data_IF_969183096944
#
_entry.id   IF_969183096944
#
_cell.length_a   1.000
_cell.length_b   1.000
_cell.length_c   1.000
_cell.angle_alpha   90.00
_cell.angle_beta   90.00
_cell.angle_gamma   90.00
#
_symmetry.space_group_name_H-M   'P 1'
#
loop_
_entity.id
_entity.type
_entity.pdbx_description
1 polymer ?
#
# COMPACT_ATOMS: atom_id res chain seq x y z
N UNK A 1 1.70 21.62 20.64
CA UNK A 1 1.26 20.44 20.41
C UNK A 1 2.93 20.17 20.46
N UNK A 2 3.59 19.40 21.21
CA UNK A 2 4.90 19.13 22.18
C UNK A 2 5.90 18.27 21.26
N UNK A 3 5.00 17.55 20.54
CA UNK A 3 5.11 16.13 20.60
C UNK A 3 5.79 15.96 18.47
N UNK A 4 6.66 15.32 17.75
CA UNK A 4 6.60 15.23 16.91
C UNK A 4 7.12 14.02 16.77
N UNK A 5 6.19 13.10 15.84
CA UNK A 5 6.52 11.68 15.49
C UNK A 5 7.02 11.76 13.66
N UNK A 6 8.44 11.29 13.86
CA UNK A 6 8.94 10.94 11.93
C UNK A 6 8.68 9.63 11.98
N UNK A 7 9.08 9.21 10.70
CA UNK A 7 9.49 7.64 10.22
C UNK A 7 7.56 7.11 9.75
N UNK A 8 7.05 7.18 9.25
CA UNK A 8 5.67 6.62 8.69
C UNK A 8 5.27 5.15 9.69
N UNK A 9 6.08 3.90 9.37
CA UNK A 9 6.03 2.60 10.58
C UNK A 9 5.50 3.33 11.94
N UNK A 10 6.31 4.17 12.35
CA UNK A 10 6.60 4.58 13.32
C UNK A 10 4.96 5.65 13.91
N UNK A 11 4.60 6.22 12.71
CA UNK A 11 3.23 7.02 12.89
C UNK A 11 2.12 5.77 12.72
N UNK A 12 2.22 4.77 11.95
CA UNK A 12 1.35 3.39 11.88
C UNK A 12 1.14 2.84 13.28
N UNK A 13 2.34 3.07 13.81
CA UNK A 13 2.14 1.96 15.51
C UNK A 13 1.75 2.54 16.26
N UNK A 14 2.04 3.65 16.22
CA UNK A 14 1.08 5.08 17.42
C UNK A 14 -0.43 4.78 17.51
N UNK A 15 -0.81 5.43 15.95
CA UNK A 15 -1.88 5.36 15.53
C UNK A 15 -2.99 4.24 15.88
N UNK A 16 -2.12 2.69 15.72
CA UNK A 16 -2.71 1.66 16.34
C UNK A 16 -2.74 1.49 17.62
N UNK A 17 -1.42 1.98 18.37
CA UNK A 17 -2.11 2.13 20.21
C UNK A 17 -2.83 2.96 20.00
N UNK A 18 -2.95 4.17 19.82
CA UNK A 18 -4.02 5.19 19.41
C UNK A 18 -5.75 4.69 19.93
N UNK A 19 -5.92 3.78 18.66
CA UNK A 19 -6.65 3.39 18.47
C UNK A 19 -7.11 2.12 19.08
N UNK A 20 -6.95 1.77 19.61
CA UNK A 20 -7.05 0.65 20.20
C UNK A 20 -7.24 -0.81 19.67
N UNK A 21 -6.16 -0.80 18.29
CA UNK A 21 -5.85 -2.00 17.12
C UNK A 21 -4.62 -2.68 17.69
N UNK A 22 -3.71 -2.58 18.70
CA UNK A 22 -2.67 -3.43 19.15
C UNK A 22 -2.87 -4.39 19.41
N UNK A 23 -2.77 -5.53 19.00
CA UNK A 23 -3.12 -7.03 19.36
C UNK A 23 -2.57 -7.12 20.51
N UNK A 24 -3.14 -7.83 21.75
CA UNK A 24 -2.62 -8.02 22.92
C UNK A 24 -1.73 -9.09 22.91
N UNK A 25 -1.88 -9.94 22.11
CA UNK A 25 -0.47 -10.92 22.20
C UNK A 25 0.88 -10.63 21.79
N UNK A 26 1.87 -11.08 22.47
CA UNK A 26 3.32 -10.44 22.02
C UNK A 26 3.43 -11.19 20.75
N UNK A 27 2.95 -12.39 20.40
CA UNK A 27 3.32 -12.83 19.24
C UNK A 27 2.92 -12.43 17.99
N UNK A 28 1.13 -12.87 18.14
CA UNK A 28 0.51 -11.40 16.79
C UNK A 28 1.03 -10.26 16.78
N UNK A 29 1.41 -9.71 17.91
CA UNK A 29 1.88 -7.76 17.64
C UNK A 29 3.25 -8.19 16.64
N UNK A 30 3.92 -9.07 17.19
CA UNK A 30 5.15 -9.60 16.41
C UNK A 30 4.99 -9.91 15.03
N UNK A 31 4.00 -10.77 14.90
CA UNK A 31 3.65 -11.36 13.62
C UNK A 31 3.21 -9.74 12.62
N UNK A 32 2.13 -9.30 13.13
CA UNK A 32 1.80 -8.03 12.21
C UNK A 32 2.96 -7.13 12.10
N UNK A 33 3.70 -6.58 13.13
CA UNK A 33 4.65 -5.93 12.51
C UNK A 33 5.85 -6.31 11.52
N UNK A 34 5.88 -8.10 11.19
CA UNK A 34 6.38 -8.85 10.38
C UNK A 34 5.99 -8.04 8.85
N UNK A 35 4.91 -8.03 8.73
CA UNK A 35 3.98 -7.71 7.85
C UNK A 35 4.12 -6.39 7.44
N UNK A 36 3.82 -5.70 8.52
CA UNK A 36 4.01 -3.74 8.63
C UNK A 36 5.68 -3.74 7.62
N UNK A 37 6.58 -4.47 8.15
CA UNK A 37 8.20 -4.10 7.48
C UNK A 37 8.22 -4.49 6.48
N UNK A 38 7.65 -6.19 5.59
CA UNK A 38 7.45 -6.48 4.56
C UNK A 38 6.42 -6.11 3.23
N UNK A 39 5.39 -5.18 3.75
CA UNK A 39 4.75 -4.20 3.32
C UNK A 39 5.85 -3.10 2.73
N UNK A 40 6.72 -2.90 3.91
CA UNK A 40 7.20 -1.34 3.52
C UNK A 40 8.80 -1.45 2.40
N UNK A 41 8.93 -2.59 2.21
CA UNK A 41 9.97 -3.32 0.93
C UNK A 41 9.38 -3.05 0.21
N UNK A 42 8.01 -2.82 -0.49
CA UNK A 42 7.41 -2.46 -1.71
C UNK A 42 7.61 -1.04 -1.57
N UNK A 43 7.85 -0.05 -0.92
CA UNK A 43 7.64 1.16 -1.51
C UNK A 43 8.47 1.98 -2.19
N UNK A 44 9.75 1.16 -2.06
CA UNK A 44 10.71 1.32 -2.99
C UNK A 44 10.95 0.88 -4.31
N UNK A 45 10.60 0.09 -4.90
CA UNK A 45 10.28 -0.01 -6.23
C UNK A 45 9.26 0.70 -7.01
N UNK A 46 7.77 0.76 -5.93
CA UNK A 46 6.34 1.01 -6.49
C UNK A 46 6.43 2.77 -6.70
N UNK A 47 6.60 2.95 -5.48
CA UNK A 47 6.47 4.56 -5.72
C UNK A 47 7.18 5.67 -6.37
N UNK A 48 8.69 5.62 -6.53
CA UNK A 48 9.60 5.99 -7.66
C UNK A 48 8.81 6.17 -9.15
N UNK A 49 8.68 4.63 -9.23
CA UNK A 49 8.14 4.15 -10.45
C UNK A 49 6.43 4.50 -11.15
N UNK A 50 5.89 4.95 -10.04
CA UNK A 50 4.50 5.41 -10.76
C UNK A 50 4.37 6.44 -10.62
N UNK A 51 5.02 7.42 -9.64
CA UNK A 51 4.86 8.82 -9.45
C UNK A 51 6.24 9.52 -10.27
N UNK A 52 6.82 9.20 -10.61
CA UNK A 52 8.27 9.63 -11.44
C UNK A 52 8.70 9.59 -12.75
N UNK A 53 8.56 8.57 -13.00
CA UNK A 53 8.89 7.74 -13.87
C UNK A 53 8.49 8.05 -15.16
N UNK A 54 8.57 8.18 -16.27
CA UNK A 54 7.89 8.64 -17.80
C UNK A 54 8.27 7.81 -19.12
N UNK A 55 8.09 7.09 -19.37
CA UNK A 55 8.13 6.54 -21.14
C UNK A 55 8.79 5.67 -21.19
N UNK A 56 9.73 5.37 -21.49
CA UNK A 56 10.76 3.83 -21.51
C UNK A 56 11.54 3.98 -20.30
N UNK A 57 11.32 4.82 -19.55
CA UNK A 57 11.95 4.79 -18.53
C UNK A 57 11.07 4.28 -17.32
N UNK A 58 10.20 4.19 -17.32
CA UNK A 58 8.95 3.52 -16.82
C UNK A 58 8.42 2.13 -16.88
N UNK A 59 8.45 1.94 -18.57
CA UNK A 59 8.74 0.54 -18.83
C UNK A 59 10.24 -0.40 -18.43
N UNK A 60 11.03 0.24 -18.61
CA UNK A 60 12.12 -0.46 -18.05
C UNK A 60 11.97 -0.62 -16.72
N UNK A 61 11.66 0.49 -15.51
CA UNK A 61 11.49 -0.10 -14.33
C UNK A 61 10.64 -0.77 -13.99
N UNK A 62 9.64 -0.88 -14.89
CA UNK A 62 8.18 -1.72 -14.71
C UNK A 62 8.70 -3.02 -14.71
N UNK A 63 9.37 -3.49 -15.90
CA UNK A 63 9.90 -4.73 -16.45
C UNK A 63 11.23 -5.17 -15.33
N UNK A 64 11.83 -4.61 -14.83
CA UNK A 64 13.23 -5.01 -13.80
C UNK A 64 12.43 -5.32 -12.39
N UNK A 65 11.47 -4.35 -11.88
CA UNK A 65 10.72 -5.04 -10.67
C UNK A 65 10.15 -5.69 -10.67
N UNK A 66 9.04 -6.40 -12.00
CA UNK A 66 7.68 -7.21 -12.06
C UNK A 66 8.61 -8.52 -10.96
N UNK A 67 9.37 -9.24 -11.56
CA UNK A 67 9.76 -10.52 -10.86
C UNK A 67 9.95 -10.77 -9.51
N UNK A 68 10.23 -9.22 -8.49
CA UNK A 68 10.67 -9.22 -7.35
C UNK A 68 9.38 -8.69 -6.75
N UNK A 69 8.50 -8.14 -7.35
CA UNK A 69 7.64 -7.89 -6.88
C UNK A 69 6.44 -9.06 -7.13
N UNK A 70 6.41 -9.73 -7.76
CA UNK A 70 6.03 -10.82 -7.85
C UNK A 70 5.93 -12.19 -6.37
N UNK A 71 7.65 -12.08 -6.49
CA UNK A 71 7.86 -13.21 -5.01
C UNK A 71 7.41 -12.35 -3.97
N UNK A 72 7.43 -10.82 -3.59
CA UNK A 72 6.62 -10.02 -2.25
C UNK A 72 5.32 -10.24 -2.50
N UNK A 73 4.66 -10.39 -3.52
CA UNK A 73 3.53 -10.97 -3.47
C UNK A 73 2.60 -12.15 -2.97
N UNK A 74 3.83 -13.12 -3.45
CA UNK A 74 3.32 -14.54 -3.40
C UNK A 74 3.94 -14.99 -1.36
N UNK A 75 4.34 -14.33 -1.52
CA UNK A 75 5.07 -14.25 0.33
C UNK A 75 3.61 -13.85 1.02
N UNK A 76 2.84 -12.41 0.47
CA UNK A 76 1.79 -11.89 1.38
C UNK A 76 1.00 -12.37 1.22
N UNK A 77 0.64 -13.10 -0.08
CA UNK A 77 -0.59 -14.01 0.07
C UNK A 77 -0.62 -15.29 0.85
N UNK A 78 0.75 -15.69 1.09
CA UNK A 78 0.96 -16.83 1.91
C UNK A 78 0.43 -16.58 3.25
N UNK A 79 1.09 -15.50 3.51
CA UNK A 79 1.37 -14.90 5.17
C UNK A 79 -0.67 -14.79 5.40
N UNK A 80 -1.66 -13.95 4.20
CA UNK A 80 -2.68 -14.11 4.04
C UNK A 80 -3.49 -15.60 4.31
N UNK A 81 -3.37 -16.35 3.66
CA UNK A 81 -3.93 -17.84 3.63
C UNK A 81 -3.35 -18.71 4.53
N UNK A 82 -1.89 -18.53 5.49
CA UNK A 82 -1.86 -19.23 6.49
C UNK A 82 -2.63 -18.40 7.60
N UNK A 83 -2.91 -17.20 7.80
CA UNK A 83 -3.88 -16.90 9.13
C UNK A 83 -5.17 -17.32 8.85
N UNK A 84 -5.91 -17.25 8.22
CA UNK A 84 -7.24 -18.49 7.82
C UNK A 84 -8.24 -17.39 8.15
N UNK A 85 -7.82 -15.87 8.44
CA UNK A 85 -8.68 -15.30 8.53
C UNK A 85 -9.01 -14.01 7.44
N UNK A 86 -10.03 -13.38 7.70
CA UNK A 86 -9.89 -11.98 6.22
C UNK A 86 -9.08 -11.21 6.36
N UNK A 87 -8.51 -10.80 7.60
CA UNK A 87 -6.94 -9.65 7.40
C UNK A 87 -5.71 -10.62 8.09
N UNK A 88 -4.72 -9.77 7.93
CA UNK A 88 -3.67 -11.17 8.15
C UNK A 88 -3.47 -11.23 10.00
N UNK A 89 -4.17 -10.68 10.82
CA UNK A 89 -3.73 -10.90 12.15
C UNK A 89 -5.57 -11.22 12.99
N UNK A 90 -6.77 -11.75 11.57
CA UNK A 90 -7.92 -12.18 12.09
C UNK A 90 -9.29 -11.11 11.56
N UNK A 91 -10.32 -11.03 12.02
CA UNK A 91 -11.44 -10.43 11.20
C UNK A 91 -11.63 -9.13 11.20
N UNK A 92 -10.68 -8.58 11.78
CA UNK A 92 -10.53 -6.54 12.11
C UNK A 92 -9.45 -6.58 11.39
N UNK A 93 -9.60 -5.19 11.15
CA UNK A 93 -8.00 -4.80 10.13
C UNK A 93 -7.04 -4.04 10.87
N UNK A 94 -6.07 -3.92 10.58
CA UNK A 94 -4.99 -3.28 12.04
C UNK A 94 -4.12 -2.67 10.93
N UNK A 95 -3.18 -2.22 11.54
CA UNK A 95 -2.02 -1.37 10.61
C UNK A 95 -1.61 -1.81 9.98
N UNK A 96 -0.96 -3.16 9.61
CA UNK A 96 -0.11 -3.97 9.27
C UNK A 96 -1.32 -3.82 7.45
N UNK A 97 -2.41 -4.06 7.92
CA UNK A 97 -3.41 -4.69 6.69
C UNK A 97 -3.32 -2.91 6.25
N UNK A 98 -3.51 -2.08 6.51
CA UNK A 98 -3.63 -0.80 5.56
C UNK A 98 -2.25 -0.49 4.97
N UNK A 99 -1.19 -0.74 5.45
CA UNK A 99 -0.06 -0.73 4.80
C UNK A 99 0.54 -1.58 3.54
N UNK A 100 -0.07 -2.66 3.72
CA UNK A 100 0.09 -3.70 2.61
C UNK A 100 -1.45 -3.13 1.53
N UNK A 101 -2.31 -2.94 1.99
CA UNK A 101 -3.33 -2.11 1.16
C UNK A 101 -2.78 -0.94 0.24
N UNK A 102 -2.43 -0.16 0.95
CA UNK A 102 -2.00 0.92 0.25
C UNK A 102 -0.76 0.51 -0.78
N UNK A 103 -0.25 -0.43 -0.95
CA UNK A 103 0.95 -0.85 -1.94
C UNK A 103 0.34 -1.80 -2.61
N UNK A 104 -0.81 -2.49 -2.40
CA UNK A 104 -1.56 -3.45 -3.63
C UNK A 104 -2.24 -2.57 -4.17
N UNK A 105 -2.64 -1.34 -3.93
CA UNK A 105 -3.22 0.04 -4.67
C UNK A 105 -2.49 0.72 -5.79
N UNK A 106 -1.38 0.98 -5.05
CA UNK A 106 -0.77 2.01 -5.72
C UNK A 106 0.08 0.46 -7.26
N UNK A 107 0.40 -0.68 -6.86
CA UNK A 107 0.64 -1.19 -7.68
C UNK A 107 -0.48 -1.72 -9.10
N UNK A 108 -1.59 -1.29 -8.78
CA UNK A 108 -2.47 -1.06 -9.86
C UNK A 108 -2.16 -0.27 -10.60
N UNK A 109 -1.42 0.59 -10.37
CA UNK A 109 -0.86 2.11 -11.25
C UNK A 109 0.24 1.53 -12.17
N UNK A 110 0.31 0.34 -11.57
CA UNK A 110 2.21 0.05 -12.00
C UNK A 110 1.77 -0.52 -13.41
N UNK A 111 0.86 -1.56 -12.96
CA UNK A 111 -0.15 -2.87 -13.65
C UNK A 111 -1.55 -3.28 -13.29
N UNK A 112 -2.63 -2.86 -14.14
CA UNK A 112 -3.71 -2.63 -13.59
C UNK A 112 -4.28 -4.50 -13.53
N UNK A 113 -3.49 -5.11 -14.23
CA UNK A 113 -3.71 -6.91 -14.52
C UNK A 113 -2.94 -7.94 -13.68
N UNK A 114 -2.06 -7.06 -13.07
CA UNK A 114 -0.67 -7.88 -12.13
C UNK A 114 -1.31 -7.65 -10.85
N UNK A 115 -2.48 -7.37 -9.65
CA UNK A 115 -2.82 -7.90 -9.01
C UNK A 115 -3.89 -8.96 -8.69
N UNK A 116 -4.16 -8.99 -10.26
CA UNK A 116 -5.42 -10.26 -10.02
C UNK A 116 -4.53 -11.19 -10.69
N UNK A 117 -3.25 -11.88 -10.75
CA UNK A 117 -2.21 -12.95 -10.21
C UNK A 117 -3.18 -13.51 -9.22
N UNK A 118 -2.89 -12.56 -8.13
CA UNK A 118 -3.30 -13.24 -6.35
C UNK A 118 -4.49 -12.95 -6.21
N UNK A 119 -5.59 -14.10 -5.99
CA UNK A 119 -6.66 -14.14 -5.74
C UNK A 119 -6.65 -13.94 -4.29
N UNK A 120 -5.95 -14.23 -3.32
CA UNK A 120 -6.76 -13.89 -2.08
C UNK A 120 -6.14 -12.90 -1.46
N UNK A 121 -5.15 -11.71 -2.28
CA UNK A 121 -4.95 -10.44 -1.93
C UNK A 121 -5.84 -9.58 -2.57
N UNK A 122 -5.89 -10.00 -4.23
CA UNK A 122 -7.70 -9.45 -4.42
C UNK A 122 -8.93 -9.40 -3.58
N UNK A 123 -9.00 -10.09 -3.00
CA UNK A 123 -10.37 -10.31 -2.30
C UNK A 123 -9.67 -9.60 -0.97
N UNK A 124 -8.10 -9.43 -0.66
CA UNK A 124 -8.28 -8.67 0.87
C UNK A 124 -8.33 -7.51 0.86
N UNK A 125 -8.18 -7.15 -0.76
CA UNK A 125 -8.19 -5.44 -1.55
C UNK A 125 -9.21 -4.93 -1.19
N UNK A 126 -10.12 -6.06 -2.08
CA UNK A 126 -11.92 -5.69 -2.16
C UNK A 126 -12.68 -5.83 -0.41
N UNK A 127 -11.94 -6.08 0.71
CA UNK A 127 -12.68 -6.33 1.73
C UNK A 127 -12.34 -5.03 2.39
N UNK A 128 -11.02 -4.57 2.30
CA UNK A 128 -10.96 -3.12 2.86
C UNK A 128 -11.58 -1.94 2.66
N UNK A 129 -11.84 -2.28 0.66
CA UNK A 129 -12.71 -1.37 0.55
C UNK A 129 -14.04 -1.15 0.15
N UNK A 130 -14.74 -2.65 1.01
CA UNK A 130 -15.95 -2.52 1.75
C UNK A 130 -15.83 -1.67 3.36
N UNK A 131 -15.13 -1.45 3.75
CA UNK A 131 -15.10 -0.80 5.30
C UNK A 131 -16.06 0.77 5.07
N UNK A 132 -16.83 0.27 5.77
CA UNK A 132 -17.26 1.79 5.87
C UNK A 132 -17.14 3.23 5.92
N UNK A 133 -16.56 2.99 7.07
CA UNK A 133 -15.53 3.58 7.57
C UNK A 133 -14.49 4.33 7.19
N UNK A 134 -14.33 3.83 5.98
CA UNK A 134 -13.28 4.49 4.99
C UNK A 134 -13.67 5.27 3.39
N UNK A 135 -15.51 4.55 2.80
CA UNK A 135 -15.59 5.00 2.17
C UNK A 135 -14.94 6.89 1.67
N UNK A 136 -15.79 6.98 2.42
CA UNK A 136 -15.83 9.15 2.21
C UNK A 136 -14.17 9.18 1.95
N UNK A 137 -13.02 8.59 2.62
CA UNK A 137 -11.71 8.79 2.48
C UNK A 137 -11.26 8.28 1.01
N UNK A 138 -11.76 6.72 0.72
CA UNK A 138 -11.48 6.42 -0.32
C UNK A 138 -12.00 7.56 -1.88
N UNK A 139 -13.33 7.49 -1.92
CA UNK A 139 -13.78 8.06 -2.96
C UNK A 139 -13.55 9.59 -3.30
N UNK A 140 -12.99 10.67 -1.79
CA UNK A 140 -12.36 12.12 -1.92
C UNK A 140 -10.59 12.14 -1.97
N UNK A 141 -9.86 10.65 -2.12
CA UNK A 141 -8.76 10.61 -1.83
C UNK A 141 -8.00 11.32 -3.07
N UNK A 142 -6.62 12.20 -3.01
CA UNK A 142 -6.06 12.46 -4.21
C UNK A 142 -6.19 11.01 -4.97
N UNK A 143 -6.24 11.81 -6.70
CA UNK A 143 -6.09 10.50 -7.54
C UNK A 143 -4.73 10.56 -8.19
N UNK A 144 -3.95 9.57 -8.39
CA UNK A 144 -2.90 9.49 -9.21
C UNK A 144 -3.26 9.51 -10.79
N UNK A 145 -2.89 10.30 -11.60
CA UNK A 145 -3.35 10.19 -13.24
C UNK A 145 -2.17 10.64 -14.02
N UNK A 146 -2.24 10.21 -15.03
CA UNK A 146 -1.19 10.13 -16.35
C UNK A 146 -0.07 9.53 -16.02
N UNK A 147 -0.05 8.28 -15.18
CA UNK A 147 1.37 7.74 -14.75
C UNK A 147 1.62 7.21 -16.45
N UNK A 148 3.05 6.78 -16.13
CA UNK A 148 3.87 7.01 -17.02
C UNK A 148 4.38 7.72 -18.20
N UNK A 149 3.16 8.69 -18.42
CA UNK A 149 3.12 10.48 -19.15
C UNK A 149 3.29 11.41 -18.96
N UNK A 150 2.88 11.85 -17.81
CA UNK A 150 3.28 12.94 -16.91
C UNK A 150 2.46 12.72 -15.76
N UNK A 151 3.18 12.12 -14.69
CA UNK A 151 2.07 11.65 -13.29
C UNK A 151 1.48 12.82 -12.45
N UNK A 152 0.49 13.01 -11.92
CA UNK A 152 0.41 13.83 -11.39
C UNK A 152 -0.76 13.80 -10.31
N UNK A 153 -1.04 14.28 -9.12
CA UNK A 153 -1.76 13.98 -8.16
C UNK A 153 -3.30 15.27 -8.60
N UNK A 154 -4.67 14.80 -8.69
CA UNK A 154 -5.91 16.03 -8.40
C UNK A 154 -5.71 15.55 -6.81
N UNK A 155 -5.88 16.86 -6.37
CA UNK A 155 -6.17 17.42 -5.45
C UNK A 155 -7.30 18.50 -5.49
N UNK A 156 -8.37 18.44 -4.96
CA UNK A 156 -9.47 18.98 -4.31
C UNK A 156 -9.91 19.57 -6.43
N UNK A 157 -9.81 19.03 -6.94
CA UNK A 157 -10.32 19.07 -8.57
C UNK A 157 -9.00 19.44 -9.49
N UNK A 158 -7.78 19.78 -9.11
CA UNK A 158 -6.83 20.11 -10.03
C UNK A 158 -5.36 19.27 -9.38
N UNK A 159 -5.30 19.20 -11.31
CA UNK A 159 -4.09 18.24 -11.03
C UNK A 159 -2.59 18.73 -10.78
N UNK A 160 -1.72 18.20 -10.07
CA UNK A 160 -0.25 18.93 -9.53
C UNK A 160 0.52 17.72 -9.93
N UNK A 161 1.57 18.28 -10.90
CA UNK A 161 2.69 17.39 -11.01
C UNK A 161 3.27 16.87 -9.66
N UNK A 162 3.39 15.67 -10.10
CA UNK A 162 3.89 14.47 -8.99
C UNK A 162 5.97 15.00 -8.47
N UNK A 163 6.46 15.22 -9.33
CA UNK A 163 8.37 15.69 -9.62
C UNK A 163 8.00 17.29 -9.54
N UNK A 164 9.32 17.22 -9.31
CA UNK A 164 9.75 18.65 -8.80
C UNK A 164 10.13 18.99 -10.62
N UNK A 165 9.50 19.92 -10.99
CA UNK A 165 9.95 20.30 -12.25
C UNK A 165 11.06 20.97 -12.35
N UNK A 166 12.26 20.11 -12.64
CA UNK A 166 13.53 21.05 -13.20
C UNK A 166 13.39 22.27 -14.03
N UNK A 167 12.80 23.03 -13.94
CA UNK A 167 13.34 24.31 -14.68
C UNK A 167 14.45 24.40 -15.28
#
# INVERSE_FOLDING_TARGET
DEHQIAQSTSIMRFLQRLGGMEPQDPVVSAKADAILESAQELFRPLNPTVNFAVGEDFESKKESMLPELSSRFADLERALLNGGEQFFMGENPIACDFTVYHHLDISRNLDPDFLGQFSRLSEFVRAIERIESLSDYLNSRPELIDVKVAPKLVINGKAHPTGINKT
#
